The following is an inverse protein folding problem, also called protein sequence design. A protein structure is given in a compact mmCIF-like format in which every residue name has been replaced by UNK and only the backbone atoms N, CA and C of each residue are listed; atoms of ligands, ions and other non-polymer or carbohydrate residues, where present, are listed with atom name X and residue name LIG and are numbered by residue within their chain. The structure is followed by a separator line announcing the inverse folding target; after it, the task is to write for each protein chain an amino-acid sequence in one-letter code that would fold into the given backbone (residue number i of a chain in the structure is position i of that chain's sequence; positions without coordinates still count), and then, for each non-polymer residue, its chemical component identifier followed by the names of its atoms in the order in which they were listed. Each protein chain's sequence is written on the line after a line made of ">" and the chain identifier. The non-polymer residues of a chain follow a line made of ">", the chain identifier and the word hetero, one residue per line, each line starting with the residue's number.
data_IF_133430132491
#
_entry.id   IF_133430132491
#
_cell.length_a   1.000
_cell.length_b   1.000
_cell.length_c   1.000
_cell.angle_alpha   90.00
_cell.angle_beta   90.00
_cell.angle_gamma   90.00
#
_symmetry.space_group_name_H-M   'P 1'
#
loop_
_entity.id
_entity.type
_entity.pdbx_description
1 polymer ?
#
# COMPACT_ATOMS: atom_id res chain seq x y z
N UNK A 1 -37.80 14.09 14.43
CA UNK A 1 -37.26 14.16 13.28
C UNK A 1 -37.50 13.69 12.05
N UNK A 2 -38.37 13.94 10.88
CA UNK A 2 -38.89 13.49 9.85
C UNK A 2 -37.67 13.50 8.65
N UNK A 3 -36.65 12.18 8.85
CA UNK A 3 -35.81 12.10 7.60
C UNK A 3 -36.07 11.90 5.96
N UNK A 4 -36.36 12.73 5.74
CA UNK A 4 -36.50 12.21 4.02
C UNK A 4 -35.84 11.01 3.62
N UNK A 5 -37.14 10.12 2.78
CA UNK A 5 -35.98 9.08 2.37
C UNK A 5 -34.77 8.14 1.90
N UNK A 6 -34.23 9.50 1.00
CA UNK A 6 -33.16 10.17 0.56
C UNK A 6 -32.18 10.64 1.43
N UNK A 7 -32.29 10.95 2.65
CA UNK A 7 -31.29 10.95 3.38
C UNK A 7 -30.93 9.73 4.34
N UNK A 8 -31.76 9.25 4.37
CA UNK A 8 -31.29 8.00 4.89
C UNK A 8 -30.70 7.20 4.11
N UNK A 9 -30.87 7.08 2.83
CA UNK A 9 -30.42 6.01 1.74
C UNK A 9 -28.49 6.54 2.06
N UNK A 10 -28.42 7.44 1.69
CA UNK A 10 -27.05 8.53 2.17
C UNK A 10 -26.58 8.24 3.34
N UNK A 11 -26.93 8.41 4.24
CA UNK A 11 -26.34 7.96 5.60
C UNK A 11 -25.68 6.80 5.67
N UNK A 12 -27.13 5.80 5.41
CA UNK A 12 -26.55 4.28 5.19
C UNK A 12 -25.49 4.11 4.70
N UNK A 13 -25.17 4.90 3.32
CA UNK A 13 -23.87 4.65 2.53
C UNK A 13 -23.11 5.00 3.13
N UNK A 14 -22.95 6.26 3.50
CA UNK A 14 -21.74 6.61 4.09
C UNK A 14 -21.00 5.94 5.23
N UNK A 15 -22.23 5.64 5.84
CA UNK A 15 -21.74 4.49 7.07
C UNK A 15 -21.28 3.20 6.95
N UNK A 16 -21.87 2.75 5.53
CA UNK A 16 -21.32 1.15 5.46
C UNK A 16 -19.88 0.90 4.42
N UNK A 17 -19.87 2.39 3.71
CA UNK A 17 -18.41 2.94 3.21
C UNK A 17 -17.61 2.97 3.80
N UNK A 18 -17.64 4.08 5.23
CA UNK A 18 -16.83 3.82 6.46
C UNK A 18 -16.18 3.34 6.84
N UNK A 19 -17.11 2.21 7.13
CA UNK A 19 -17.02 1.14 8.00
C UNK A 19 -16.35 -0.27 7.17
N UNK A 20 -16.35 -0.53 6.09
CA UNK A 20 -15.59 -1.44 5.05
C UNK A 20 -14.40 -1.08 4.57
N UNK A 21 -14.17 0.66 4.28
CA UNK A 21 -13.33 1.01 4.15
C UNK A 21 -12.14 0.92 5.43
N UNK A 22 -12.56 0.99 7.01
CA UNK A 22 -12.20 1.05 8.37
C UNK A 22 -11.65 -0.47 8.27
N UNK A 23 -12.71 -1.54 7.68
CA UNK A 23 -11.92 -3.25 8.41
C UNK A 23 -11.03 -3.66 7.18
N UNK A 24 -10.73 -2.77 5.93
CA UNK A 24 -10.19 -3.28 5.02
C UNK A 24 -8.52 -2.29 5.25
N UNK A 25 -8.49 -1.55 5.59
CA UNK A 25 -7.46 -0.72 6.50
C UNK A 25 -6.71 -1.71 7.54
N UNK A 26 -7.69 -1.68 8.75
CA UNK A 26 -7.22 -2.57 9.94
C UNK A 26 -6.65 -4.12 9.45
N UNK A 27 -7.50 -4.78 8.76
CA UNK A 27 -7.04 -5.85 7.95
C UNK A 27 -5.57 -5.87 7.15
N UNK A 28 -5.34 -4.50 6.74
CA UNK A 28 -3.38 -3.98 6.10
C UNK A 28 -2.67 -3.96 7.65
N UNK A 29 -3.22 -3.59 8.84
CA UNK A 29 -2.28 -3.38 9.80
C UNK A 29 -2.01 -4.80 10.58
N UNK A 30 -3.30 -5.84 10.47
CA UNK A 30 -3.17 -6.84 10.95
C UNK A 30 -1.99 -8.19 10.24
N UNK A 31 -1.66 -7.62 8.93
CA UNK A 31 -1.21 -8.23 8.27
C UNK A 31 0.09 -8.14 8.34
N UNK A 32 0.39 -6.68 8.27
CA UNK A 32 2.13 -5.73 8.36
C UNK A 32 2.50 -6.42 9.58
N UNK A 33 2.13 -6.67 10.77
CA UNK A 33 2.08 -6.83 12.25
C UNK A 33 2.70 -8.06 12.46
N UNK A 34 2.96 -9.28 12.18
CA UNK A 34 3.69 -10.41 11.86
C UNK A 34 4.63 -9.96 11.71
N UNK A 35 5.03 -9.08 10.32
CA UNK A 35 6.47 -9.31 9.65
C UNK A 35 6.93 -7.54 10.30
N UNK A 36 6.77 -6.71 10.70
CA UNK A 36 6.69 -5.59 11.81
C UNK A 36 7.60 -6.25 13.30
N UNK A 37 6.89 -6.91 13.80
CA UNK A 37 7.20 -8.05 14.76
C UNK A 37 8.49 -8.77 14.31
N UNK A 38 8.50 -9.35 13.59
CA UNK A 38 9.84 -9.99 13.20
C UNK A 38 11.04 -9.37 12.89
N UNK A 39 10.80 -8.22 12.12
CA UNK A 39 11.86 -7.53 11.89
C UNK A 39 12.60 -6.24 13.10
N UNK A 40 11.81 -5.75 14.05
CA UNK A 40 12.19 -5.30 15.00
C UNK A 40 12.80 -6.75 15.96
N UNK A 41 12.36 -7.87 16.11
CA UNK A 41 12.90 -9.33 16.75
C UNK A 41 14.79 -9.56 16.26
N UNK A 42 14.67 -9.38 15.18
CA UNK A 42 16.18 -9.31 14.52
C UNK A 42 16.67 -8.44 14.13
N UNK A 43 16.51 -6.94 14.64
CA UNK A 43 17.46 -6.29 14.45
C UNK A 43 17.76 -5.93 16.19
N UNK A 44 17.15 -6.14 17.13
CA UNK A 44 17.76 -6.33 18.57
C UNK A 44 18.11 -7.36 18.75
N UNK A 45 18.12 -8.79 17.73
CA UNK A 45 19.23 -9.78 18.39
C UNK A 45 20.42 -9.30 17.84
N UNK A 46 20.14 -8.36 16.52
CA UNK A 46 21.57 -8.07 15.33
C UNK A 46 22.43 -7.15 16.91
N UNK A 47 21.58 -6.16 17.17
CA UNK A 47 22.34 -5.10 18.20
C UNK A 47 22.42 -6.09 19.50
N UNK A 48 22.13 -6.91 19.85
CA UNK A 48 23.09 -7.57 21.22
C UNK A 48 24.09 -8.47 20.67
N UNK A 49 23.75 -9.29 18.93
CA UNK A 49 25.65 -9.45 18.92
C UNK A 49 26.46 -8.74 18.43
N UNK A 50 26.43 -7.54 17.87
CA UNK A 50 27.01 -6.46 17.83
C UNK A 50 27.63 -6.23 18.46
N UNK A 51 27.15 -6.32 20.08
CA UNK A 51 28.14 -5.75 20.99
C UNK A 51 28.58 -6.52 21.79
N UNK A 52 28.30 -8.18 21.44
CA UNK A 52 29.14 -9.05 22.27
C UNK A 52 30.68 -9.02 21.32
N UNK A 53 30.35 -9.10 19.98
CA UNK A 53 31.22 -8.80 18.78
C UNK A 53 32.42 -7.59 19.57
N UNK A 54 31.85 -6.29 19.98
CA UNK A 54 32.48 -5.01 20.03
C UNK A 54 33.64 -6.08 21.80
N UNK A 55 33.06 -6.65 22.32
CA UNK A 55 33.39 -6.79 23.45
C UNK A 55 34.32 -8.11 23.31
N UNK A 56 34.48 -8.84 22.00
CA UNK A 56 35.67 -9.64 21.85
C UNK A 56 34.88 -11.55 22.55
N UNK A 57 33.44 -11.67 22.38
CA UNK A 57 32.99 -12.53 23.21
C UNK A 57 32.56 -13.21 22.24
N UNK A 58 31.98 -12.67 20.68
CA UNK A 58 31.45 -13.31 19.61
C UNK A 58 32.20 -12.66 18.27
N UNK A 59 32.39 -12.93 17.26
CA UNK A 59 32.89 -13.00 15.95
C UNK A 59 31.56 -13.00 14.67
N UNK A 60 31.85 -12.11 13.96
CA UNK A 60 31.00 -11.84 12.76
C UNK A 60 31.03 -13.16 11.79
N UNK A 61 32.04 -13.66 11.35
CA UNK A 61 32.65 -14.42 10.84
C UNK A 61 32.94 -16.15 11.77
N UNK A 62 32.15 -16.87 11.26
CA UNK A 62 32.57 -18.31 11.49
C UNK A 62 33.61 -18.77 10.76
N UNK A 63 34.52 -19.57 10.92
CA UNK A 63 35.48 -20.43 10.17
C UNK A 63 35.68 -21.35 10.68
N UNK A 64 35.82 -22.76 10.01
CA UNK A 64 36.24 -23.99 10.29
C UNK A 64 37.77 -24.42 10.94
N UNK A 65 38.37 -25.21 11.17
CA UNK A 65 39.73 -25.76 11.48
C UNK A 65 40.65 -25.44 9.83
N UNK A 66 39.63 -25.57 8.87
CA UNK A 66 41.16 -24.88 7.66
C UNK A 66 40.58 -23.83 7.65
N UNK A 67 40.37 -22.28 8.41
CA UNK A 67 39.88 -21.26 8.08
C UNK A 67 38.91 -21.12 6.56
N UNK A 68 38.13 -21.84 6.35
CA UNK A 68 37.11 -22.23 5.37
C UNK A 68 35.96 -21.04 6.27
N UNK A 69 35.40 -20.50 5.43
CA UNK A 69 33.88 -19.74 5.54
C UNK A 69 32.83 -20.31 6.04
N UNK A 70 32.29 -20.57 7.20
CA UNK A 70 31.13 -21.45 7.73
C UNK A 70 29.94 -20.45 7.77
N UNK A 71 29.88 -19.26 8.39
CA UNK A 71 28.78 -18.45 8.71
C UNK A 71 29.13 -17.09 8.75
N UNK A 72 28.92 -16.07 7.72
CA UNK A 72 28.76 -14.93 7.88
C UNK A 72 27.20 -14.38 8.60
N UNK A 73 27.20 -13.83 9.71
CA UNK A 73 26.10 -13.68 10.57
C UNK A 73 25.67 -12.08 9.75
N UNK A 74 26.32 -11.40 9.31
CA UNK A 74 25.91 -10.31 8.63
C UNK A 74 25.07 -10.41 7.26
N UNK A 75 25.62 -10.61 6.47
CA UNK A 75 25.15 -11.86 5.52
C UNK A 75 23.53 -12.42 5.52
N UNK A 76 23.16 -13.22 6.76
CA UNK A 76 22.51 -14.06 7.38
C UNK A 76 21.21 -12.91 7.46
N UNK A 77 21.72 -11.57 8.62
CA UNK A 77 20.96 -11.09 9.12
C UNK A 77 20.41 -9.85 7.74
N UNK A 78 21.26 -9.86 6.79
CA UNK A 78 20.95 -9.06 5.69
C UNK A 78 19.77 -9.51 4.77
N UNK A 79 20.30 -11.06 4.60
CA UNK A 79 18.86 -12.03 3.78
C UNK A 79 17.77 -12.03 4.33
N UNK A 80 17.57 -12.42 5.88
CA UNK A 80 16.24 -11.96 6.30
C UNK A 80 15.49 -10.73 6.57
N UNK A 81 16.08 -9.44 6.74
CA UNK A 81 15.83 -8.04 5.96
C UNK A 81 15.02 -8.23 4.73
N UNK A 82 16.07 -8.26 4.07
CA UNK A 82 15.62 -8.47 2.54
C UNK A 82 14.20 -9.13 2.26
N UNK A 83 14.21 -10.29 2.69
CA UNK A 83 12.93 -11.77 2.32
C UNK A 83 11.70 -10.87 3.57
N UNK A 84 11.98 -10.19 4.69
CA UNK A 84 11.15 -9.11 5.29
C UNK A 84 10.07 -7.96 3.97
N UNK A 85 11.24 -7.31 3.76
CA UNK A 85 11.33 -6.06 2.97
C UNK A 85 10.44 -6.47 1.74
N UNK A 86 10.43 -8.12 1.22
CA UNK A 86 9.95 -8.23 0.06
C UNK A 86 8.11 -8.97 0.32
N UNK A 87 8.00 -9.50 1.68
CA UNK A 87 7.08 -9.93 2.06
C UNK A 87 6.07 -8.72 2.37
N UNK A 88 6.60 -7.57 2.87
CA UNK A 88 5.99 -6.31 3.07
C UNK A 88 5.65 -5.07 1.93
N UNK A 89 6.25 -5.35 0.91
CA UNK A 89 6.08 -4.78 -0.21
C UNK A 89 4.96 -5.80 -1.04
N UNK A 90 5.06 -6.83 -1.10
CA UNK A 90 3.71 -7.71 -1.48
C UNK A 90 2.37 -7.39 -1.06
N UNK A 91 2.35 -7.17 0.09
CA UNK A 91 1.40 -6.63 1.00
C UNK A 91 1.02 -5.38 0.96
N UNK A 92 1.74 -4.29 0.57
CA UNK A 92 1.36 -3.09 -0.06
C UNK A 92 1.00 -3.15 -1.12
N UNK A 93 1.13 -3.49 -2.54
CA UNK A 93 0.62 -4.10 -3.86
C UNK A 93 -0.55 -4.37 -3.39
N UNK A 94 -1.29 -5.83 -2.69
CA UNK A 94 -2.43 -6.20 -2.55
C UNK A 94 -3.16 -5.71 -2.13
N UNK A 95 -2.80 -4.35 -0.79
CA UNK A 95 -3.51 -3.84 -0.27
C UNK A 95 -3.80 -2.48 -1.25
N UNK A 96 -2.99 -2.26 -2.26
CA UNK A 96 -3.64 -1.10 -2.96
C UNK A 96 -4.51 -1.42 -4.06
N UNK A 97 -4.16 -2.62 -4.23
CA UNK A 97 -5.39 -3.22 -5.71
C UNK A 97 -6.78 -3.30 -4.65
N UNK A 98 -6.68 -3.99 -3.84
CA UNK A 98 -7.77 -4.06 -3.31
C UNK A 98 -8.83 -2.73 -2.79
N UNK A 99 -7.74 -1.84 -2.50
CA UNK A 99 -8.58 -0.64 -2.13
C UNK A 99 -8.91 -0.22 -3.10
N UNK A 100 -8.34 -0.24 -4.92
CA UNK A 100 -8.80 0.52 -5.52
C UNK A 100 -9.83 -0.43 -6.21
N UNK A 101 -10.32 -1.81 -6.44
CA UNK A 101 -11.45 -2.34 -6.12
C UNK A 101 -12.33 -2.11 -5.18
N UNK A 102 -12.00 -1.80 -4.35
CA UNK A 102 -13.15 -1.15 -3.00
C UNK A 102 -13.49 -0.05 -3.87
N UNK A 103 -13.10 0.67 -3.77
CA UNK A 103 -13.54 2.33 -4.60
C UNK A 103 -14.60 1.95 -5.66
N UNK A 104 -13.75 1.57 -6.66
CA UNK A 104 -14.73 0.81 -7.85
C UNK A 104 -15.69 0.20 -7.57
N UNK A 105 -16.00 -0.56 -7.06
CA UNK A 105 -17.29 -1.54 -6.84
C UNK A 105 -18.32 -0.43 -5.55
N UNK A 106 -17.95 0.03 -5.08
CA UNK A 106 -19.15 1.38 -4.28
C UNK A 106 -19.26 1.80 -4.95
N UNK A 107 -19.01 2.89 -6.43
CA UNK A 107 -19.51 3.63 -6.83
C UNK A 107 -20.23 3.04 -8.10
N UNK A 108 -19.23 2.21 -8.86
CA UNK A 108 -20.31 1.27 -9.52
C UNK A 108 -21.19 0.64 -9.56
N UNK A 109 -21.60 0.42 -8.18
CA UNK A 109 -23.14 -0.11 -7.63
C UNK A 109 -23.60 1.09 -7.63
N UNK A 110 -23.83 2.01 -7.15
CA UNK A 110 -24.26 3.58 -7.51
C UNK A 110 -24.84 4.16 -8.35
N UNK A 111 -23.94 4.31 -9.18
CA UNK A 111 -23.95 5.21 -10.72
C UNK A 111 -24.75 4.06 -11.64
N UNK A 112 -24.68 2.41 -11.25
CA UNK A 112 -26.08 1.96 -12.06
C UNK A 112 -24.58 1.29 -13.51
N UNK A 113 -23.67 1.68 -13.37
CA UNK A 113 -22.48 1.25 -14.79
C UNK A 113 -22.26 -0.16 -14.98
N UNK A 114 -22.05 -0.63 -16.03
CA UNK A 114 -20.90 -1.95 -16.44
C UNK A 114 -19.94 -2.03 -16.06
N UNK A 115 -19.41 -0.71 -16.64
CA UNK A 115 -18.17 -0.39 -16.41
C UNK A 115 -17.60 0.82 -16.03
N UNK A 116 -16.75 0.58 -15.18
CA UNK A 116 -16.04 2.08 -14.45
C UNK A 116 -15.40 2.83 -15.14
N UNK A 117 -15.43 3.94 -15.24
CA UNK A 117 -15.18 5.28 -16.12
C UNK A 117 -14.58 6.03 -14.98
N UNK A 118 -12.98 6.70 -14.46
CA UNK A 118 -13.03 7.77 -13.48
C UNK A 118 -13.63 8.71 -13.73
N UNK A 119 -13.61 9.36 -14.74
CA UNK A 119 -14.37 11.06 -15.05
C UNK A 119 -15.62 10.91 -14.73
N UNK A 120 -16.62 9.62 -14.82
CA UNK A 120 -18.13 9.54 -14.95
C UNK A 120 -18.28 9.56 -13.20
N UNK A 121 -17.21 8.44 -12.51
CA UNK A 121 -17.37 8.53 -10.95
C UNK A 121 -17.05 9.90 -10.51
N UNK A 122 -15.97 10.62 -11.09
CA UNK A 122 -15.99 11.86 -10.15
C UNK A 122 -17.11 13.42 -10.56
N UNK A 123 -17.61 12.69 -11.91
CA UNK A 123 -18.84 13.26 -11.85
C UNK A 123 -19.95 13.03 -11.15
N UNK A 124 -19.98 11.97 -10.69
CA UNK A 124 -21.33 11.67 -9.95
C UNK A 124 -20.76 12.16 -9.00
N UNK A 125 -19.55 11.98 -8.09
CA UNK A 125 -19.40 12.31 -6.78
C UNK A 125 -19.73 13.49 -6.53
N UNK A 126 -19.46 14.60 -7.72
CA UNK A 126 -19.75 16.35 -7.92
C UNK A 126 -21.10 16.46 -7.69
N UNK A 127 -21.59 15.97 -8.28
CA UNK A 127 -23.57 15.84 -8.34
C UNK A 127 -24.30 15.22 -6.70
N UNK A 128 -23.25 14.68 -6.45
CA UNK A 128 -24.07 13.85 -4.80
C UNK A 128 -23.54 15.36 -3.94
N UNK A 129 -22.87 16.56 -4.80
CA UNK A 129 -21.82 17.63 -3.60
C UNK A 129 -20.64 16.94 -2.83
N UNK A 130 -20.01 16.12 -3.09
CA UNK A 130 -18.77 15.72 -2.51
C UNK A 130 -17.50 15.82 -3.74
N UNK A 131 -16.38 16.08 -2.58
CA UNK A 131 -15.43 16.98 -4.04
C UNK A 131 -14.28 15.99 -3.43
N UNK A 132 -14.12 15.12 -5.04
CA UNK A 132 -12.76 14.03 -4.93
C UNK A 132 -11.90 14.69 -4.86
N UNK A 133 -11.01 13.75 -4.21
CA UNK A 133 -9.47 14.08 -4.47
C UNK A 133 -9.04 13.42 -5.83
N UNK A 134 -8.81 13.89 -6.92
CA UNK A 134 -9.03 13.48 -7.98
C UNK A 134 -7.75 12.94 -8.78
N UNK A 135 -6.54 14.01 -7.85
CA UNK A 135 -5.13 13.11 -8.05
C UNK A 135 -4.70 12.04 -7.71
N UNK A 136 -4.74 12.11 -6.68
CA UNK A 136 -4.63 11.05 -5.46
C UNK A 136 -5.33 9.74 -5.64
N UNK A 137 -7.09 10.07 -6.33
CA UNK A 137 -7.42 8.72 -6.68
C UNK A 137 -6.95 7.98 -8.15
N UNK A 138 -6.59 8.82 -9.00
CA UNK A 138 -5.70 9.09 -10.29
C UNK A 138 -4.59 7.99 -10.08
N UNK A 139 -3.69 8.52 -9.30
CA UNK A 139 -3.06 8.01 -8.52
C UNK A 139 -3.23 6.42 -8.11
N UNK A 140 -3.87 6.19 -7.25
CA UNK A 140 -4.16 4.99 -6.59
C UNK A 140 -4.46 4.13 -8.05
N UNK A 141 -5.50 4.53 -8.66
CA UNK A 141 -5.78 3.60 -9.70
C UNK A 141 -4.31 2.68 -10.95
N UNK A 142 -4.04 4.04 -11.16
CA UNK A 142 -2.61 3.73 -11.75
C UNK A 142 -1.36 2.97 -11.20
N UNK A 143 -1.24 3.00 -10.04
CA UNK A 143 -0.39 2.45 -9.54
C UNK A 143 -1.12 0.79 -9.04
N UNK A 144 -2.09 1.06 -8.93
CA UNK A 144 -3.05 -0.67 -8.83
C UNK A 144 -2.84 -1.12 -10.12
N UNK A 145 -3.25 -0.62 -11.48
CA UNK A 145 -2.74 -0.80 -12.95
C UNK A 145 -1.60 -1.76 -12.97
N UNK A 146 -0.21 -0.57 -12.63
CA UNK A 146 0.99 -1.09 -12.50
C UNK A 146 1.06 -2.48 -11.62
N UNK A 147 0.78 -2.40 -10.68
CA UNK A 147 0.90 -3.40 -9.91
C UNK A 147 0.19 -4.80 -10.16
N UNK A 148 -0.40 -4.50 -10.64
CA UNK A 148 -0.78 -5.66 -11.98
C UNK A 148 -0.64 -6.23 -13.21
N UNK A 149 -0.25 -5.15 -13.79
CA UNK A 149 -0.18 -5.55 -15.70
C UNK A 149 1.45 -5.24 -15.61
N UNK A 150 2.38 -4.39 -14.67
CA UNK A 150 3.66 -3.90 -15.07
C UNK A 150 3.84 -2.59 -16.14
N UNK A 151 4.35 -2.83 -16.89
CA UNK A 151 4.42 -1.81 -17.95
C UNK A 151 3.93 -1.89 -18.76
N UNK A 152 3.56 -0.37 -19.42
CA UNK A 152 2.39 -0.10 -20.50
C UNK A 152 1.76 1.42 -20.31
N UNK A 153 1.04 1.59 -20.73
CA UNK A 153 0.47 3.13 -20.76
C UNK A 153 -0.14 3.05 -19.40
N UNK A 154 -0.73 2.23 -18.23
CA UNK A 154 -0.80 2.89 -17.04
C UNK A 154 0.72 3.02 -16.13
N UNK A 155 1.75 2.94 -16.92
CA UNK A 155 3.18 2.83 -15.76
C UNK A 155 4.13 4.27 -16.74
N UNK A 156 3.69 4.53 -17.61
CA UNK A 156 4.20 5.32 -18.22
C UNK A 156 3.17 7.05 -17.71
N UNK A 157 2.00 6.49 -17.77
CA UNK A 157 0.82 7.48 -17.28
C UNK A 157 1.10 7.84 -15.43
N UNK A 158 1.50 6.77 -15.05
CA UNK A 158 2.04 6.66 -13.33
C UNK A 158 3.17 7.75 -13.35
N UNK A 159 4.36 7.44 -14.27
CA UNK A 159 5.33 7.82 -14.49
C UNK A 159 5.62 9.85 -14.45
N UNK A 160 5.05 9.70 -15.39
CA UNK A 160 4.81 11.10 -16.30
C UNK A 160 4.00 12.19 -14.42
N UNK A 161 2.76 11.72 -14.18
CA UNK A 161 2.84 12.56 -13.29
C UNK A 161 3.03 12.20 -11.45
N UNK A 162 3.81 10.87 -11.03
CA UNK A 162 4.46 10.85 -10.21
C UNK A 162 5.52 9.79 -10.18
N UNK A 163 7.04 10.17 -10.27
CA UNK A 163 8.24 9.52 -11.01
C UNK A 163 8.66 9.51 -9.86
N UNK A 164 8.33 10.07 -8.40
CA UNK A 164 8.81 9.52 -7.40
C UNK A 164 8.06 8.68 -6.63
N UNK A 165 7.27 7.56 -7.35
CA UNK A 165 6.76 6.66 -7.25
C UNK A 165 7.53 5.68 -7.59
N UNK A 166 8.60 5.53 -8.62
CA UNK A 166 9.57 4.63 -8.98
C UNK A 166 11.34 4.65 -8.81
N UNK A 167 11.73 3.43 -8.43
CA UNK A 167 13.15 3.60 -8.50
C UNK A 167 13.76 4.51 -9.33
N UNK A 168 13.89 5.56 -10.00
CA UNK A 168 14.31 6.58 -10.77
C UNK A 168 15.96 6.35 -10.91
N UNK A 169 16.99 6.19 -10.34
CA UNK A 169 18.22 5.95 -10.29
C UNK A 169 18.18 4.87 -10.35
N UNK A 170 18.08 3.64 -10.05
CA UNK A 170 17.69 1.82 -10.94
C UNK A 170 17.62 2.06 -12.38
N UNK A 171 16.29 2.54 -12.54
CA UNK A 171 15.92 2.31 -14.17
C UNK A 171 17.41 3.44 -14.80
N UNK A 172 17.61 4.60 -14.20
CA UNK A 172 18.53 5.01 -15.36
C UNK A 172 19.70 4.39 -15.67
N UNK A 173 19.75 3.69 -14.43
CA UNK A 173 21.37 3.04 -14.46
C UNK A 173 21.05 1.71 -15.74
N UNK A 174 19.99 1.19 -15.59
CA UNK A 174 19.50 0.20 -16.99
C UNK A 174 18.72 0.62 -18.02
N UNK A 175 18.58 2.18 -18.40
CA UNK A 175 18.00 2.39 -19.14
C UNK A 175 16.73 1.81 -19.43
N UNK A 176 15.62 1.40 -18.04
CA UNK A 176 14.38 0.55 -18.16
C UNK A 176 13.41 1.60 -18.51
N UNK A 177 12.43 0.98 -18.92
CA UNK A 177 11.18 1.76 -18.98
C UNK A 177 10.28 1.79 -17.62
N UNK A 178 9.09 2.87 -16.92
CA UNK A 178 8.23 2.49 -15.70
C UNK A 178 7.80 1.11 -15.99
N UNK A 179 8.14 0.29 -15.05
CA UNK A 179 7.47 -1.31 -14.50
C UNK A 179 6.89 -1.51 -12.91
N UNK A 180 6.25 -2.64 -12.86
CA UNK A 180 6.35 -3.18 -11.51
C UNK A 180 7.09 -3.30 -10.82
N UNK A 181 8.76 -3.65 -11.27
CA UNK A 181 9.97 -3.92 -10.87
C UNK A 181 10.27 -3.11 -10.49
N UNK A 182 10.31 -1.79 -11.06
CA UNK A 182 10.49 0.27 -10.36
C UNK A 182 9.84 0.53 -9.59
N UNK A 183 8.31 -0.25 -9.04
CA UNK A 183 7.26 0.52 -8.67
C UNK A 183 7.45 0.61 -6.98
N UNK A 184 7.50 1.61 -6.36
CA UNK A 184 7.59 2.10 -4.87
C UNK A 184 6.71 1.83 -4.34
N UNK A 185 5.78 1.48 -3.71
CA UNK A 185 5.01 1.74 -2.70
C UNK A 185 4.95 1.76 -1.24
N UNK A 186 5.15 2.25 -0.92
CA UNK A 186 5.45 2.47 0.36
C UNK A 186 4.69 3.06 1.87
N UNK A 187 4.54 2.58 2.76
CA UNK A 187 3.48 2.64 3.72
C UNK A 187 3.00 3.89 4.20
N UNK A 188 3.69 4.99 3.47
CA UNK A 188 2.88 6.64 3.72
C UNK A 188 2.24 6.68 2.61
N UNK A 189 2.40 5.97 1.33
CA UNK A 189 1.82 6.18 0.36
C UNK A 189 0.97 5.01 0.32
N UNK A 190 0.50 4.15 0.71
CA UNK A 190 -0.37 3.03 1.04
C UNK A 190 -1.83 4.18 1.89
N UNK A 191 -1.26 4.63 3.02
CA UNK A 191 -2.34 5.48 4.45
C UNK A 191 -2.52 7.02 3.46
N UNK A 192 -1.72 7.26 2.70
CA UNK A 192 -2.36 8.77 1.37
C UNK A 192 -3.28 7.80 0.77
N UNK A 193 -3.19 6.95 -0.05
CA UNK A 193 -4.43 6.24 -0.53
C UNK A 193 -5.93 6.16 0.28
N UNK A 194 -5.82 5.58 1.57
CA UNK A 194 -6.50 5.31 2.36
C UNK A 194 -7.39 6.73 2.42
N UNK A 195 -6.41 7.38 3.26
CA UNK A 195 -7.00 8.73 3.39
C UNK A 195 -7.54 9.73 2.15
N UNK A 196 -7.31 9.33 1.09
CA UNK A 196 -8.21 9.83 0.15
C UNK A 196 -9.03 9.35 -0.50
N UNK A 197 -9.35 7.86 -0.69
CA UNK A 197 -10.71 7.65 -0.69
C UNK A 197 -11.55 7.98 0.56
N UNK A 198 -10.96 8.03 1.79
CA UNK A 198 -12.14 7.95 2.90
C UNK A 198 -12.80 9.60 2.63
N UNK A 199 -12.08 10.93 2.28
CA UNK A 199 -12.10 12.07 1.74
C UNK A 199 -12.76 12.32 0.74
N UNK A 200 -12.66 11.52 -0.30
CA UNK A 200 -13.64 11.46 -1.54
C UNK A 200 -14.81 11.09 -1.21
N UNK A 201 -15.09 10.10 -0.41
CA UNK A 201 -16.05 9.45 -0.18
C UNK A 201 -16.98 9.70 0.40
N UNK A 202 -18.47 9.32 0.44
CA UNK A 202 -19.74 9.20 0.75
C UNK A 202 -19.28 9.88 2.91
N UNK A 203 -20.07 10.55 3.27
CA UNK A 203 -19.81 10.75 4.92
C UNK A 203 -21.23 10.29 5.08
N UNK A 204 -21.32 9.34 6.57
CA UNK A 204 -22.51 9.00 7.04
C UNK A 204 -22.33 8.92 8.79
N UNK A 205 -23.56 9.35 9.52
CA UNK A 205 -23.36 9.25 10.88
C UNK A 205 -24.01 7.36 11.20
N UNK A 206 -23.30 7.28 12.21
CA UNK A 206 -23.80 5.75 12.67
C UNK A 206 -25.39 6.53 13.33
N UNK A 207 -26.85 5.51 12.62
CA UNK A 207 -27.58 5.61 13.01
C UNK A 207 -28.12 5.29 14.46
N UNK A 208 -27.47 4.69 15.20
CA UNK A 208 -27.93 4.19 16.30
C UNK A 208 -27.04 4.75 17.53
N UNK A 209 -27.44 6.03 17.55
CA UNK A 209 -26.03 6.61 18.64
C UNK A 209 -27.16 7.38 20.17
#
# INVERSE_FOLDING_TARGET
>A
MTFSPNSLTNNMWGWRFGFQLDELRRSYEAAREASDRDRIRIERQWSEFEAEVAAGRASFIEEDEEGRLISDHGDHVGEMLSEINGVLHVLREAFTISLHHFWERQLKSRMKVKEYKEAMAFAFLKDQGITPNEPMLTALRLTANVAKHSEGNSADHLFILHPDLFDVTEMTKWDAEPSHEYLKITDELLNHFFSAVRDSGPTGKAIWS
#
